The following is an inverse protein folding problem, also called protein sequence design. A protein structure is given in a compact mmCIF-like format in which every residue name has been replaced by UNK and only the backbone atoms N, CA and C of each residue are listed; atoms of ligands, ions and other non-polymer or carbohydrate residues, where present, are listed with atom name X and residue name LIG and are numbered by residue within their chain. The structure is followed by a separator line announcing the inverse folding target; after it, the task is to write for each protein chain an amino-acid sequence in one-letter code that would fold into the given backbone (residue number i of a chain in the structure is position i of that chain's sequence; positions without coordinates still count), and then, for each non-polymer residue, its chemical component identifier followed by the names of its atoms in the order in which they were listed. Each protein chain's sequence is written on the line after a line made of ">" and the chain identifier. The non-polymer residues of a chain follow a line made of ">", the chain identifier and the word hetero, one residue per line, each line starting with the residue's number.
data_IF_793168901143
#
_entry.id   IF_793168901143
#
_cell.length_a   1.000
_cell.length_b   1.000
_cell.length_c   1.000
_cell.angle_alpha   90.00
_cell.angle_beta   90.00
_cell.angle_gamma   90.00
#
_symmetry.space_group_name_H-M   'P 1'
#
loop_
_entity.id
_entity.type
_entity.pdbx_description
1 polymer ?
#
# COMPACT_ATOMS: atom_id res chain seq x y z
N UNK A 1 0.53 4.76 -30.48
CA UNK A 1 -0.42 4.54 -30.09
C UNK A 1 -0.65 5.78 -30.10
N UNK A 2 -0.88 6.33 -31.23
CA UNK A 2 -0.70 8.17 -31.55
C UNK A 2 -1.53 8.80 -31.42
N UNK A 3 -3.30 8.20 -31.26
CA UNK A 3 -4.38 8.40 -31.45
C UNK A 3 -4.64 9.11 -29.89
N UNK A 4 -4.00 8.61 -29.03
CA UNK A 4 -4.36 8.61 -27.71
C UNK A 4 -3.27 9.52 -27.18
N UNK A 5 -1.94 9.10 -27.19
CA UNK A 5 -0.99 10.01 -26.75
C UNK A 5 -0.66 11.78 -26.70
N UNK A 6 -1.19 11.73 -28.47
CA UNK A 6 -1.22 12.82 -29.22
C UNK A 6 -2.43 13.85 -28.44
N UNK A 7 -3.36 13.11 -28.26
CA UNK A 7 -4.63 13.98 -27.39
C UNK A 7 -4.12 14.08 -26.03
N UNK A 8 -3.48 13.23 -25.60
CA UNK A 8 -3.25 13.50 -24.29
C UNK A 8 -2.37 14.72 -24.17
N UNK A 9 -1.27 14.90 -24.87
CA UNK A 9 -0.50 15.90 -25.08
C UNK A 9 -1.13 17.20 -25.08
N UNK A 10 -2.05 17.24 -26.25
CA UNK A 10 -3.03 18.43 -26.57
C UNK A 10 -3.74 18.75 -25.03
N UNK A 11 -4.40 18.04 -24.60
CA UNK A 11 -5.59 18.34 -23.32
C UNK A 11 -3.92 18.35 -21.77
N UNK A 12 -3.34 17.84 -21.86
CA UNK A 12 -2.38 18.11 -20.39
C UNK A 12 -1.61 19.21 -21.02
N UNK A 13 -0.81 20.13 -21.89
CA UNK A 13 -0.29 21.19 -22.01
C UNK A 13 -0.93 22.64 -21.27
N UNK A 14 -2.18 22.25 -20.57
CA UNK A 14 -2.95 22.79 -19.80
C UNK A 14 -1.85 22.95 -18.53
N UNK A 15 -1.61 22.14 -17.88
CA UNK A 15 -1.22 21.63 -16.93
C UNK A 15 0.87 21.41 -17.05
N UNK A 16 0.93 21.17 -17.89
CA UNK A 16 2.48 20.29 -18.15
C UNK A 16 3.14 21.42 -18.85
N UNK A 17 4.60 21.53 -18.14
CA UNK A 17 5.28 22.27 -19.21
C UNK A 17 5.57 21.51 -21.46
N UNK A 18 6.20 22.28 -22.10
CA UNK A 18 5.53 21.90 -23.49
C UNK A 18 6.82 20.64 -23.13
N UNK A 19 8.02 21.49 -22.63
CA UNK A 19 9.13 20.43 -22.62
C UNK A 19 9.02 18.81 -21.98
N UNK A 20 7.58 18.84 -21.38
CA UNK A 20 6.88 17.18 -21.82
C UNK A 20 5.97 16.63 -23.25
N UNK A 21 6.08 17.36 -23.82
CA UNK A 21 5.20 17.12 -25.25
C UNK A 21 6.30 15.77 -26.02
N UNK A 22 7.77 15.69 -26.27
CA UNK A 22 8.29 14.97 -26.42
C UNK A 22 8.02 13.13 -25.86
N UNK A 23 8.19 13.34 -24.38
CA UNK A 23 7.99 11.85 -23.96
C UNK A 23 6.31 11.53 -23.59
N UNK A 24 5.49 12.34 -23.90
CA UNK A 24 4.05 12.07 -23.33
C UNK A 24 3.96 11.54 -24.83
N UNK A 25 4.09 12.18 -26.03
CA UNK A 25 3.69 11.22 -27.55
C UNK A 25 4.72 10.21 -27.38
N UNK A 26 5.87 10.17 -27.01
CA UNK A 26 6.73 9.09 -27.04
C UNK A 26 6.34 7.67 -26.06
N UNK A 27 5.21 7.91 -25.35
CA UNK A 27 5.00 6.91 -24.14
C UNK A 27 4.11 6.72 -23.09
N UNK A 28 3.29 8.39 -23.17
CA UNK A 28 2.69 9.15 -22.14
C UNK A 28 3.42 8.70 -20.78
N UNK A 29 4.66 9.15 -20.29
CA UNK A 29 5.13 9.16 -19.21
C UNK A 29 6.18 10.79 -19.37
N UNK A 30 6.47 11.44 -18.22
CA UNK A 30 7.29 12.86 -18.30
C UNK A 30 7.76 12.82 -17.13
N UNK A 31 8.62 13.84 -17.00
CA UNK A 31 8.80 14.61 -15.76
C UNK A 31 8.99 15.92 -15.84
N UNK A 32 8.58 17.14 -14.60
CA UNK A 32 8.67 18.16 -14.46
C UNK A 32 9.11 18.71 -12.98
N UNK A 33 9.86 19.38 -13.47
CA UNK A 33 10.08 20.54 -12.45
C UNK A 33 9.42 21.40 -11.61
N UNK A 34 8.75 20.54 -10.56
CA UNK A 34 7.48 21.40 -9.67
C UNK A 34 7.53 22.57 -8.87
N UNK A 35 8.91 22.82 -8.31
CA UNK A 35 9.75 23.86 -7.89
C UNK A 35 11.10 23.86 -7.69
N UNK A 36 11.95 24.50 -7.57
CA UNK A 36 13.38 24.22 -7.42
C UNK A 36 13.76 22.97 -6.06
N UNK A 37 14.38 22.32 -6.76
CA UNK A 37 15.44 20.97 -5.79
C UNK A 37 13.56 19.90 -5.75
N UNK A 38 12.48 20.34 -6.29
CA UNK A 38 11.53 19.13 -5.86
C UNK A 38 10.76 18.95 -7.80
N UNK A 39 11.37 17.88 -8.29
CA UNK A 39 10.93 17.00 -9.59
C UNK A 39 9.81 15.79 -9.32
N UNK A 40 8.90 15.90 -10.34
CA UNK A 40 7.99 14.84 -10.15
C UNK A 40 7.90 14.10 -11.76
N UNK A 41 7.85 12.67 -11.74
CA UNK A 41 8.39 12.11 -12.18
C UNK A 41 7.09 10.83 -12.52
N UNK A 42 5.65 10.76 -13.78
CA UNK A 42 5.10 10.46 -14.32
C UNK A 42 5.12 9.22 -14.97
N UNK A 43 4.96 7.59 -14.74
CA UNK A 43 4.96 6.92 -15.33
C UNK A 43 4.02 6.27 -16.23
N UNK A 44 3.83 5.50 -16.92
CA UNK A 44 2.79 5.18 -17.67
C UNK A 44 3.00 3.22 -17.79
N UNK A 45 2.86 2.96 -16.08
CA UNK A 45 2.45 1.26 -15.84
C UNK A 45 1.97 0.21 -16.84
N UNK A 46 1.28 0.22 -17.68
CA UNK A 46 1.05 -0.30 -18.56
C UNK A 46 1.78 -0.83 -19.37
N UNK A 47 3.15 -0.72 -19.04
CA UNK A 47 4.39 -1.65 -20.07
C UNK A 47 4.84 -2.35 -18.92
N UNK A 48 4.32 -2.36 -17.68
CA UNK A 48 4.43 -3.70 -16.86
C UNK A 48 3.21 -4.05 -17.21
N UNK A 49 2.42 -3.88 -17.08
CA UNK A 49 1.31 -4.33 -17.20
C UNK A 49 1.08 -6.25 -17.67
N UNK A 50 0.79 -7.43 -16.71
CA UNK A 50 0.59 -8.74 -17.72
C UNK A 50 -0.67 -8.81 -18.36
N UNK A 51 -2.06 -7.63 -18.39
CA UNK A 51 -2.86 -8.07 -19.33
C UNK A 51 -2.47 -7.11 -20.40
N UNK A 52 -1.49 -6.60 -20.85
CA UNK A 52 -1.14 -5.76 -22.01
C UNK A 52 -0.65 -6.93 -22.64
N UNK A 53 -1.66 -7.28 -23.29
CA UNK A 53 -0.66 -8.49 -24.47
C UNK A 53 0.17 -8.01 -25.49
N UNK A 54 0.72 -6.58 -26.36
CA UNK A 54 1.36 -6.11 -26.69
C UNK A 54 3.19 -6.35 -26.12
N UNK A 55 2.72 -6.39 -24.67
CA UNK A 55 4.20 -7.14 -24.42
C UNK A 55 4.33 -8.51 -24.58
N UNK A 56 3.72 -9.55 -25.22
CA UNK A 56 4.36 -10.72 -25.60
C UNK A 56 5.29 -10.57 -27.05
N UNK A 57 5.01 -9.35 -27.66
CA UNK A 57 5.90 -9.16 -29.01
C UNK A 57 7.50 -8.63 -28.58
N UNK A 58 7.53 -7.61 -27.42
CA UNK A 58 9.14 -7.49 -26.81
C UNK A 58 8.37 -6.72 -25.18
N UNK A 59 9.07 -7.49 -24.17
CA UNK A 59 8.34 -6.96 -22.98
C UNK A 59 10.12 -6.20 -22.39
N UNK A 60 11.14 -6.23 -23.40
CA UNK A 60 12.36 -5.27 -22.71
C UNK A 60 12.45 -3.98 -22.85
N UNK A 61 12.03 -3.62 -21.28
CA UNK A 61 11.88 -2.13 -21.01
C UNK A 61 11.30 -1.53 -22.42
N UNK A 62 9.69 -1.66 -22.71
CA UNK A 62 9.03 -0.64 -23.49
C UNK A 62 9.39 0.49 -23.49
N UNK A 63 9.54 1.11 -24.87
CA UNK A 63 9.55 3.02 -25.08
C UNK A 63 10.76 3.18 -24.06
N UNK A 64 11.50 2.38 -23.15
CA UNK A 64 13.04 2.80 -22.74
C UNK A 64 12.53 3.25 -21.55
N UNK A 65 11.59 2.99 -20.95
CA UNK A 65 10.70 4.15 -20.37
C UNK A 65 11.79 3.54 -18.17
N UNK A 66 12.60 2.94 -18.04
CA UNK A 66 12.79 2.64 -17.28
C UNK A 66 14.68 2.99 -17.25
N UNK A 67 14.97 3.13 -18.42
CA UNK A 67 16.41 3.68 -19.27
C UNK A 67 16.30 5.11 -18.63
N UNK A 68 14.53 5.98 -18.94
CA UNK A 68 14.73 6.75 -19.15
C UNK A 68 14.55 7.83 -17.88
N UNK A 69 13.78 6.20 -16.68
CA UNK A 69 13.93 7.00 -15.54
C UNK A 69 14.71 7.20 -14.73
N UNK A 70 16.03 5.66 -15.00
CA UNK A 70 17.36 6.01 -14.55
C UNK A 70 17.97 7.40 -14.60
N UNK A 71 17.74 8.07 -16.08
CA UNK A 71 18.71 9.17 -16.33
C UNK A 71 17.91 10.16 -15.46
N UNK A 72 16.51 10.57 -15.31
CA UNK A 72 15.64 11.42 -14.70
C UNK A 72 16.50 11.58 -13.03
N UNK A 73 16.23 10.03 -12.67
CA UNK A 73 16.54 10.11 -11.11
C UNK A 73 18.20 10.44 -11.11
N UNK A 74 18.97 9.93 -12.07
CA UNK A 74 20.36 10.30 -11.90
C UNK A 74 20.59 11.76 -12.05
N UNK A 75 19.96 12.47 -12.85
CA UNK A 75 20.07 13.94 -13.00
C UNK A 75 19.60 14.65 -11.88
N UNK A 76 18.33 14.06 -10.98
CA UNK A 76 17.81 14.88 -9.99
C UNK A 76 18.69 14.34 -9.11
N UNK A 77 19.62 13.71 -8.79
CA UNK A 77 21.00 13.62 -7.75
C UNK A 77 21.59 14.04 -7.72
N UNK A 78 22.51 14.65 -8.52
CA UNK A 78 23.22 15.67 -9.50
C UNK A 78 22.93 16.98 -9.14
N UNK A 79 21.84 17.39 -9.07
CA UNK A 79 21.14 18.49 -8.62
C UNK A 79 20.68 18.70 -7.44
N UNK A 80 20.78 17.74 -7.06
CA UNK A 80 20.20 17.61 -5.02
C UNK A 80 18.16 17.88 -4.80
N UNK A 81 18.18 17.28 -5.98
CA UNK A 81 16.48 17.55 -6.60
C UNK A 81 16.60 16.09 -5.49
N UNK A 82 14.85 16.66 -4.66
CA UNK A 82 13.97 15.24 -4.42
C UNK A 82 12.56 14.93 -5.48
N UNK A 83 13.08 13.67 -5.62
CA UNK A 83 11.91 13.10 -6.49
C UNK A 83 10.27 12.50 -5.95
N UNK A 84 8.51 13.28 -6.45
CA UNK A 84 8.13 12.08 -6.41
C UNK A 84 7.70 11.43 -7.59
N UNK A 85 7.43 10.01 -7.54
CA UNK A 85 6.92 9.26 -8.54
C UNK A 85 5.51 8.80 -8.81
N UNK A 86 5.14 9.37 -9.62
CA UNK A 86 3.21 8.72 -9.76
C UNK A 86 3.44 7.24 -10.68
N UNK A 87 2.66 6.58 -10.85
CA UNK A 87 2.03 5.94 -11.86
C UNK A 87 0.73 5.50 -11.32
N UNK A 88 0.25 4.73 -12.16
CA UNK A 88 -1.36 3.89 -12.18
C UNK A 88 -1.27 2.63 -11.51
N UNK A 89 -0.68 1.42 -11.62
CA UNK A 89 -0.42 -0.03 -11.57
C UNK A 89 0.72 0.34 -10.44
N UNK A 90 0.51 -0.42 -9.27
CA UNK A 90 1.72 -0.56 -8.53
C UNK A 90 2.63 -1.38 -8.82
N UNK A 91 3.98 -1.35 -8.74
CA UNK A 91 4.96 -2.38 -8.79
C UNK A 91 5.24 -3.10 -8.19
N UNK A 92 4.92 -3.47 -7.19
CA UNK A 92 4.42 -4.61 -6.22
C UNK A 92 3.91 -5.86 -6.68
N UNK A 93 2.34 -5.29 -7.17
CA UNK A 93 1.35 -6.20 -7.23
C UNK A 93 1.75 -7.07 -8.23
N UNK A 94 0.79 -8.39 -8.46
CA UNK A 94 0.78 -9.15 -9.39
C UNK A 94 0.59 -8.87 -11.05
N UNK A 95 -0.49 -7.77 -11.28
CA UNK A 95 -0.30 -7.09 -12.40
C UNK A 95 0.78 -6.53 -13.35
N UNK A 96 1.74 -6.72 -12.29
CA UNK A 96 3.42 -5.27 -13.20
C UNK A 96 4.23 -6.92 -13.16
N UNK A 97 4.51 -7.11 -14.76
CA UNK A 97 5.61 -8.40 -14.73
C UNK A 97 6.64 -8.22 -13.86
N UNK A 98 7.50 -9.70 -13.55
CA UNK A 98 8.20 -9.86 -13.05
C UNK A 98 9.44 -9.47 -12.73
N UNK A 99 9.79 -9.27 -14.26
CA UNK A 99 11.25 -8.90 -14.91
C UNK A 99 11.06 -7.44 -14.44
N UNK A 100 10.32 -6.78 -14.66
CA UNK A 100 10.22 -4.66 -15.11
C UNK A 100 9.99 -4.59 -13.43
N UNK A 101 9.25 -4.93 -12.95
CA UNK A 101 9.12 -5.09 -11.37
C UNK A 101 10.58 -5.20 -10.47
N UNK A 102 11.30 -6.25 -10.85
CA UNK A 102 12.35 -6.36 -10.46
C UNK A 102 13.34 -5.25 -11.01
N UNK A 103 13.51 -5.28 -11.83
CA UNK A 103 14.58 -3.69 -12.02
C UNK A 103 13.91 -2.51 -11.91
N UNK A 104 12.30 -2.27 -11.61
CA UNK A 104 12.24 -1.12 -10.86
C UNK A 104 12.31 -0.64 -9.71
N UNK A 105 12.43 -2.15 -8.87
CA UNK A 105 12.99 -1.84 -7.64
C UNK A 105 14.34 -1.76 -7.13
N UNK A 106 15.09 -2.40 -7.78
CA UNK A 106 16.30 -2.02 -8.06
C UNK A 106 16.65 -0.41 -8.17
N UNK A 107 16.10 0.17 -9.00
CA UNK A 107 16.49 1.36 -9.26
C UNK A 107 15.86 2.02 -8.23
N UNK A 108 14.77 1.87 -7.74
CA UNK A 108 14.43 2.83 -6.24
C UNK A 108 15.15 2.10 -5.30
N UNK A 109 16.20 1.28 -4.85
CA UNK A 109 17.12 1.14 -3.94
C UNK A 109 18.12 1.85 -4.17
N UNK A 110 18.84 1.81 -5.26
CA UNK A 110 19.82 3.33 -5.70
C UNK A 110 19.32 4.10 -5.31
N UNK A 111 18.17 4.79 -5.87
CA UNK A 111 18.53 6.09 -5.54
C UNK A 111 17.32 6.51 -4.81
N UNK A 112 17.53 5.65 -3.33
CA UNK A 112 16.59 5.71 -2.22
C UNK A 112 16.29 7.21 -1.75
N UNK A 113 17.57 7.59 -1.86
CA UNK A 113 18.23 9.05 -1.10
C UNK A 113 17.51 10.18 -2.24
N UNK A 114 17.06 9.79 -3.11
CA UNK A 114 16.59 10.75 -4.23
C UNK A 114 15.30 10.81 -4.14
N UNK A 115 14.49 10.07 -3.77
CA UNK A 115 12.82 9.46 -4.16
C UNK A 115 12.60 9.95 -2.41
N UNK A 116 11.99 10.87 -2.83
CA UNK A 116 10.82 10.88 -1.31
C UNK A 116 9.24 10.57 -1.42
N UNK A 117 8.93 10.18 -2.18
CA UNK A 117 7.19 9.32 -2.36
C UNK A 117 7.27 8.41 -3.67
N UNK A 118 6.69 7.40 -3.83
CA UNK A 118 6.14 6.98 -5.00
C UNK A 118 4.61 6.78 -4.35
N UNK A 119 3.64 7.27 -5.56
CA UNK A 119 2.09 7.26 -5.26
C UNK A 119 1.48 6.27 -6.65
N UNK A 120 0.16 5.36 -6.40
CA UNK A 120 0.14 4.23 -7.00
C UNK A 120 -1.94 4.56 -6.74
N UNK A 121 -2.42 3.55 -7.61
CA UNK A 121 -3.84 3.70 -7.61
C UNK A 121 -4.12 1.95 -7.98
N UNK A 122 -4.97 1.74 -9.16
CA UNK A 122 -5.17 0.22 -9.83
C UNK A 122 -5.66 -0.65 -8.80
N UNK A 123 -5.72 -0.65 -7.94
CA UNK A 123 -6.61 -1.57 -6.95
C UNK A 123 -7.53 -1.52 -6.24
N UNK A 124 -7.72 0.02 -6.46
CA UNK A 124 -9.06 0.70 -5.94
C UNK A 124 -9.13 0.64 -4.19
N UNK A 125 -8.14 -0.18 -3.35
CA UNK A 125 -8.03 -0.70 -1.85
C UNK A 125 -7.31 0.80 -1.23
N UNK A 126 -6.85 1.03 0.09
CA UNK A 126 -6.52 1.45 0.53
C UNK A 126 -4.76 1.02 1.31
N UNK A 127 -3.84 1.02 0.73
CA UNK A 127 -2.80 -0.07 0.91
C UNK A 127 -1.44 0.84 0.43
N UNK A 128 -0.43 0.10 0.73
CA UNK A 128 1.26 0.31 0.48
C UNK A 128 1.63 -0.69 0.55
N UNK A 129 2.80 -0.34 -0.47
CA UNK A 129 3.97 -1.44 -0.68
C UNK A 129 5.90 -0.99 0.09
N UNK A 130 5.94 -1.75 1.12
CA UNK A 130 7.21 -1.29 1.64
C UNK A 130 8.45 -2.07 0.49
N UNK A 131 9.59 -1.30 0.29
CA UNK A 131 10.71 -1.50 -0.41
C UNK A 131 11.82 -1.76 0.59
N UNK A 132 12.49 -2.65 0.86
CA UNK A 132 13.80 -2.82 1.37
C UNK A 132 15.13 -3.09 0.65
N UNK A 133 16.00 -2.66 1.17
CA UNK A 133 17.50 -2.80 0.67
C UNK A 133 17.66 -3.97 0.28
N UNK A 134 18.62 -3.96 -1.04
CA UNK A 134 18.49 -5.82 -2.05
C UNK A 134 19.73 -6.75 -1.12
N UNK A 135 20.51 -6.24 -0.20
CA UNK A 135 21.53 -6.58 0.31
C UNK A 135 21.14 -7.35 1.93
N UNK A 136 20.48 -6.15 2.58
CA UNK A 136 20.05 -6.19 3.86
C UNK A 136 18.59 -5.96 3.73
N UNK A 137 18.08 -7.11 3.68
CA UNK A 137 16.51 -7.07 3.21
C UNK A 137 15.52 -6.58 4.89
N UNK A 138 16.29 -6.56 5.62
CA UNK A 138 15.58 -5.86 7.00
C UNK A 138 15.59 -4.90 7.12
N UNK A 139 16.26 -3.77 6.08
CA UNK A 139 15.94 -2.21 6.35
C UNK A 139 15.34 -1.64 5.09
N UNK A 140 13.96 -0.89 5.55
CA UNK A 140 13.44 -0.82 5.26
C UNK A 140 13.64 0.88 3.95
N UNK A 141 14.14 0.78 2.55
CA UNK A 141 14.53 1.88 1.90
C UNK A 141 13.44 2.67 1.48
N UNK A 142 12.34 2.45 0.79
CA UNK A 142 11.20 3.00 0.29
C UNK A 142 9.60 2.40 0.83
N UNK A 143 8.78 3.53 0.32
CA UNK A 143 7.59 3.23 0.32
C UNK A 143 6.51 4.02 -0.70
N UNK A 144 5.54 2.93 -1.09
CA UNK A 144 4.83 3.07 -2.47
C UNK A 144 3.27 3.39 -1.84
N UNK A 145 2.39 4.28 -1.80
CA UNK A 145 1.52 4.79 -1.28
C UNK A 145 0.28 4.44 -2.62
N UNK A 146 -0.87 3.46 -1.83
CA UNK A 146 -1.25 2.98 -3.16
C UNK A 146 -2.92 3.84 -2.89
N UNK A 147 -3.52 4.79 -3.10
CA UNK A 147 -4.41 5.45 -3.35
C UNK A 147 -5.32 4.59 -3.68
N UNK A 148 -6.64 4.81 -2.48
CA UNK A 148 -8.15 4.28 -2.83
C UNK A 148 -8.80 4.71 -3.90
N UNK A 149 -9.97 4.18 -4.23
CA UNK A 149 -10.61 4.69 -5.68
C UNK A 149 -11.14 5.79 -5.49
N UNK A 150 -12.39 6.86 -6.62
CA UNK A 150 -13.03 7.38 -6.23
C UNK A 150 -14.49 6.76 -6.74
N UNK A 151 -13.98 5.58 -7.85
CA UNK A 151 -15.13 4.75 -7.73
C UNK A 151 -15.56 3.56 -7.19
N UNK A 152 -17.28 3.09 -6.71
CA UNK A 152 -17.34 2.15 -5.92
C UNK A 152 -16.71 0.83 -6.44
N UNK A 153 -16.32 0.49 -7.69
CA UNK A 153 -16.02 -0.73 -8.03
C UNK A 153 -15.01 -1.67 -7.35
N UNK A 154 -15.13 -2.75 -6.74
CA UNK A 154 -16.65 -3.32 -6.30
C UNK A 154 -16.96 -3.40 -5.01
N UNK A 155 -18.20 -2.65 -4.38
CA UNK A 155 -17.92 -3.14 -3.02
C UNK A 155 -17.55 -1.92 -1.77
N UNK A 156 -17.21 -1.04 -2.52
CA UNK A 156 -16.52 -0.01 -1.97
C UNK A 156 -17.50 1.21 -1.95
N UNK A 157 -17.26 1.73 -0.65
CA UNK A 157 -17.29 3.51 -1.03
C UNK A 157 -16.54 4.40 -1.73
N UNK A 158 -16.87 5.18 -2.13
CA UNK A 158 -16.16 5.89 -2.73
C UNK A 158 -15.42 7.12 -2.05
N UNK A 159 -13.98 7.11 -2.46
CA UNK A 159 -13.20 7.66 -1.78
C UNK A 159 -11.73 8.43 -2.53
N UNK A 160 -11.41 9.27 -1.65
CA UNK A 160 -10.18 10.00 -2.01
C UNK A 160 -9.01 10.16 -1.16
N UNK A 161 -8.14 10.57 -1.58
CA UNK A 161 -6.86 10.67 -0.07
C UNK A 161 -6.04 12.25 -0.78
N UNK A 162 -5.77 12.72 0.66
CA UNK A 162 -4.67 13.95 0.52
C UNK A 162 -4.26 13.52 1.36
N UNK A 163 -2.37 13.87 0.85
CA UNK A 163 -1.25 13.82 1.40
C UNK A 163 -0.49 15.30 1.96
N UNK A 164 0.09 15.22 3.29
CA UNK A 164 0.89 16.26 4.01
C UNK A 164 2.45 15.80 3.23
N UNK A 165 2.69 16.98 2.79
CA UNK A 165 4.32 16.76 2.54
C UNK A 165 5.06 17.37 2.99
N UNK A 166 6.44 17.65 3.53
CA UNK A 166 7.12 18.42 4.15
C UNK A 166 7.08 19.67 2.96
N UNK A 167 7.50 20.45 3.75
CA UNK A 167 7.27 22.01 3.14
C UNK A 167 8.02 22.36 2.13
N UNK A 168 7.94 23.02 1.23
CA UNK A 168 8.86 24.06 -0.21
C UNK A 168 10.25 25.16 1.09
N UNK A 169 11.03 24.60 1.43
CA UNK A 169 12.09 25.28 1.97
C UNK A 169 13.69 24.82 1.50
N UNK A 170 14.50 25.52 1.72
CA UNK A 170 15.74 24.82 1.14
C UNK A 170 16.58 23.95 2.45
N UNK A 171 16.47 22.69 2.28
CA UNK A 171 17.03 21.41 2.82
C UNK A 171 15.39 20.59 3.38
N UNK A 172 14.43 20.63 2.57
CA UNK A 172 13.11 20.29 2.78
C UNK A 172 13.46 18.36 1.91
N UNK A 173 12.66 17.80 3.10
CA UNK A 173 13.23 16.13 2.62
C UNK A 173 12.00 16.07 1.75
N UNK A 174 10.76 16.84 1.08
CA UNK A 174 9.62 16.10 0.48
C UNK A 174 9.21 15.26 0.97
N UNK A 175 8.91 14.40 2.01
CA UNK A 175 8.63 13.27 2.67
C UNK A 175 7.01 13.90 2.53
N UNK A 176 6.30 12.34 2.73
CA UNK A 176 4.88 12.31 3.24
C UNK A 176 5.03 12.59 4.73
N UNK A 177 4.43 13.56 5.35
CA UNK A 177 4.86 13.60 6.85
C UNK A 177 2.84 13.00 7.38
N UNK A 178 2.48 13.12 6.74
CA UNK A 178 0.83 12.54 7.03
C UNK A 178 -0.22 12.13 5.91
N UNK A 179 -1.06 11.56 5.91
CA UNK A 179 -2.35 11.12 5.25
C UNK A 179 -3.47 11.19 5.34
N UNK A 180 -4.12 11.61 5.16
CA UNK A 180 -5.90 11.72 5.20
C UNK A 180 -7.10 11.07 4.00
N UNK A 181 -8.09 10.07 4.34
CA UNK A 181 -8.72 9.28 3.78
C UNK A 181 -9.69 10.12 3.65
N UNK A 182 -11.10 10.62 2.73
CA UNK A 182 -11.85 10.83 3.08
C UNK A 182 -12.82 10.11 2.08
N UNK A 183 -14.36 9.69 2.75
CA UNK A 183 -15.02 9.01 1.56
C UNK A 183 -16.32 9.30 1.92
N UNK A 184 -17.17 8.93 0.73
CA UNK A 184 -18.73 8.83 0.66
C UNK A 184 -19.02 7.67 1.29
N UNK A 185 -19.83 7.62 2.49
CA UNK A 185 -20.48 6.51 2.81
C UNK A 185 -22.22 6.16 1.57
N UNK A 186 -22.00 5.22 1.05
CA UNK A 186 -22.87 5.22 -0.46
C UNK A 186 -23.96 4.68 0.74
N UNK A 187 -24.63 3.82 1.39
CA UNK A 187 -25.69 3.46 1.89
C UNK A 187 -26.10 4.67 3.28
N UNK A 188 -25.89 5.72 3.58
CA UNK A 188 -26.20 7.33 3.86
C UNK A 188 -26.23 7.97 2.83
N UNK A 189 -25.67 8.02 1.71
CA UNK A 189 -26.15 9.10 0.55
C UNK A 189 -27.37 8.66 -0.73
N UNK A 190 -27.43 7.06 -0.12
CA UNK A 190 -28.43 6.68 -1.22
C UNK A 190 -29.71 6.41 -0.53
N UNK A 191 -30.16 7.27 0.67
CA UNK A 191 -31.53 6.90 1.52
C UNK A 191 -32.15 7.83 0.90
N UNK A 192 -33.95 7.86 0.73
CA UNK A 192 -34.74 8.89 0.29
C UNK A 192 -34.49 10.24 0.84
N UNK A 193 -34.03 10.83 1.91
CA UNK A 193 -34.00 11.83 2.34
C UNK A 193 -32.32 12.78 2.40
N UNK A 194 -31.90 12.28 1.48
CA UNK A 194 -30.16 12.89 1.72
C UNK A 194 -30.20 13.77 0.74
N UNK A 195 -30.57 14.97 0.60
CA UNK A 195 -30.39 16.22 -0.31
C UNK A 195 -29.35 15.91 -1.11
N UNK A 196 -27.81 16.26 -0.81
CA UNK A 196 -26.74 16.02 -1.22
C UNK A 196 -25.52 14.83 -0.32
N UNK A 197 -24.93 14.35 -0.91
CA UNK A 197 -23.97 13.52 -0.33
C UNK A 197 -22.81 14.04 0.57
N UNK A 198 -22.83 13.50 1.52
CA UNK A 198 -21.76 13.91 2.29
C UNK A 198 -20.26 13.36 2.24
N UNK A 199 -19.11 13.98 1.77
CA UNK A 199 -17.60 13.41 1.91
C UNK A 199 -17.20 14.03 3.61
N UNK A 200 -16.98 12.60 4.50
CA UNK A 200 -16.07 13.41 5.34
C UNK A 200 -14.78 12.53 6.04
N UNK A 201 -14.02 12.56 6.35
CA UNK A 201 -12.46 12.49 6.77
C UNK A 201 -12.82 11.08 7.59
N UNK A 202 -12.86 9.71 7.16
CA UNK A 202 -12.65 8.59 7.39
C UNK A 202 -11.32 8.61 9.03
N UNK A 203 -10.44 8.66 8.34
CA UNK A 203 -9.12 8.66 9.16
C UNK A 203 -7.72 9.37 8.90
N UNK A 204 -7.01 9.92 9.50
CA UNK A 204 -5.59 10.36 9.52
C UNK A 204 -4.53 9.10 9.40
N UNK A 205 -3.69 9.12 9.18
CA UNK A 205 -2.49 7.63 9.15
C UNK A 205 -1.99 7.66 10.49
N UNK A 206 -1.31 8.94 10.98
CA UNK A 206 -0.47 8.95 12.11
C UNK A 206 -1.65 8.18 13.20
N UNK A 207 -2.31 9.16 13.56
CA UNK A 207 -3.15 9.19 14.15
C UNK A 207 -4.10 8.06 14.62
N UNK A 208 -4.45 7.08 13.33
CA UNK A 208 -5.41 5.85 13.20
C UNK A 208 -4.04 4.97 13.60
N UNK A 209 -3.05 4.93 13.33
CA UNK A 209 -1.94 3.66 13.66
C UNK A 209 -1.06 3.71 14.60
N UNK A 210 -0.99 5.26 15.23
CA UNK A 210 -0.66 5.79 16.27
C UNK A 210 1.17 6.03 15.73
N UNK A 211 0.88 6.50 14.73
CA UNK A 211 2.76 5.81 14.26
C UNK A 211 3.62 7.42 14.23
N UNK A 212 4.83 7.42 14.74
CA UNK A 212 5.52 8.35 15.29
C UNK A 212 5.55 9.39 13.78
N UNK A 213 6.00 8.44 12.78
CA UNK A 213 6.06 9.19 11.16
C UNK A 213 5.82 8.42 10.56
N UNK A 214 5.54 8.36 9.13
CA UNK A 214 5.26 7.90 7.81
C UNK A 214 6.52 7.25 7.06
N UNK A 215 7.61 7.08 7.53
CA UNK A 215 8.87 7.08 6.96
C UNK A 215 9.34 5.82 6.82
N UNK A 216 9.65 4.61 5.77
CA UNK A 216 9.55 3.31 5.32
C UNK A 216 9.73 2.22 6.63
N UNK A 217 10.97 3.06 7.36
CA UNK A 217 10.84 1.31 8.15
C UNK A 217 9.42 2.08 9.50
N UNK A 218 8.69 2.87 9.91
CA UNK A 218 7.52 2.64 10.70
C UNK A 218 6.31 2.69 10.03
N UNK A 219 6.21 2.43 8.99
CA UNK A 219 5.68 1.58 8.18
C UNK A 219 5.86 0.48 8.25
N UNK A 220 6.91 -0.66 8.01
CA UNK A 220 7.27 -1.08 8.10
C UNK A 220 6.85 -2.26 9.71
N UNK A 221 7.32 -1.44 10.30
CA UNK A 221 7.02 -1.68 11.79
C UNK A 221 5.64 -1.51 12.07
N UNK A 222 4.62 -1.18 11.32
CA UNK A 222 3.34 -1.07 11.25
C UNK A 222 2.59 -2.57 10.91
N UNK A 223 3.35 -2.82 9.73
CA UNK A 223 3.19 -4.42 9.03
C UNK A 223 3.50 -5.27 10.58
N UNK A 224 4.28 -5.38 10.88
CA UNK A 224 4.78 -6.23 12.09
C UNK A 224 4.04 -6.01 13.47
N UNK A 225 3.25 -5.27 13.69
CA UNK A 225 2.34 -4.76 14.86
C UNK A 225 1.60 -4.92 14.44
N UNK A 226 1.01 -5.16 13.48
CA UNK A 226 -0.56 -5.62 12.91
C UNK A 226 -0.74 -7.38 12.96
N UNK A 227 0.80 -7.99 12.85
CA UNK A 227 0.64 -9.01 13.38
C UNK A 227 0.30 -9.90 14.58
N UNK A 228 0.25 -9.08 15.59
CA UNK A 228 -0.13 -9.79 17.23
C UNK A 228 -0.67 -9.02 17.53
N UNK A 229 -1.41 -7.88 17.47
CA UNK A 229 -2.86 -6.64 17.59
C UNK A 229 -3.22 -7.02 16.40
N UNK A 230 -4.70 -7.60 16.78
CA UNK A 230 -5.29 -7.88 16.01
C UNK A 230 -6.60 -6.95 15.77
N UNK A 231 -6.97 -6.03 16.67
CA UNK A 231 -7.54 -4.76 16.64
C UNK A 231 -6.90 -3.36 15.69
N UNK A 232 -5.24 -3.36 15.80
CA UNK A 232 -4.69 -2.35 14.68
C UNK A 232 -5.27 -3.20 13.59
N UNK A 233 -5.07 -4.42 13.09
CA UNK A 233 -5.12 -5.24 11.86
C UNK A 233 -7.12 -5.27 11.21
N UNK A 234 -7.38 -4.97 12.76
CA UNK A 234 -9.31 -4.74 11.59
C UNK A 234 -9.79 -3.62 11.75
N UNK A 235 -9.09 -2.82 12.42
CA UNK A 235 -8.67 -1.42 12.05
C UNK A 235 -8.16 -1.03 10.22
N UNK A 236 -6.78 -0.83 10.44
CA UNK A 236 -6.24 -1.06 8.81
C UNK A 236 -7.41 -1.96 7.61
N UNK A 237 -7.84 -2.95 8.05
CA UNK A 237 -8.63 -3.76 7.13
C UNK A 237 -10.21 -2.99 7.04
N UNK A 238 -10.80 -2.33 8.12
CA UNK A 238 -11.87 -1.10 7.88
C UNK A 238 -11.71 -0.12 6.79
N UNK A 239 -10.35 0.54 6.52
CA UNK A 239 -9.79 1.58 5.90
C UNK A 239 -9.48 1.02 4.72
N UNK A 240 -8.63 -0.25 4.26
CA UNK A 240 -8.52 -0.87 3.53
C UNK A 240 -9.60 -0.95 2.45
N UNK A 241 -11.03 -1.13 3.10
CA UNK A 241 -12.23 -1.32 2.68
C UNK A 241 -13.30 -0.23 2.47
N UNK A 242 -12.34 1.08 2.74
CA UNK A 242 -12.75 2.52 2.28
C UNK A 242 -14.14 2.40 3.72
N UNK A 243 -14.39 1.67 4.33
CA UNK A 243 -15.27 1.45 6.08
C UNK A 243 -16.74 1.21 4.78
N UNK A 244 -16.22 0.02 3.48
CA UNK A 244 -17.60 -0.52 3.13
C UNK A 244 -18.19 -1.10 4.09
N UNK A 245 -19.56 -1.46 4.06
CA UNK A 245 -20.91 -2.08 5.16
C UNK A 245 -20.50 -3.57 4.18
N UNK A 246 -19.97 -3.61 2.93
CA UNK A 246 -20.24 -5.21 2.32
C UNK A 246 -18.63 -5.67 2.20
N UNK A 247 -18.24 -5.02 3.06
CA UNK A 247 -16.26 -5.58 3.00
C UNK A 247 -16.87 -7.24 3.81
N UNK A 248 -15.80 -7.53 3.34
CA UNK A 248 -16.05 -9.46 4.11
C UNK A 248 -15.31 -9.53 4.80
N UNK A 249 -15.38 -10.83 6.31
CA UNK A 249 -14.81 -11.05 6.97
C UNK A 249 -13.42 -11.53 6.11
N UNK A 250 -12.36 -11.43 7.18
CA UNK A 250 -11.14 -11.22 6.72
C UNK A 250 -10.28 -12.93 8.44
N UNK A 251 -10.12 -14.24 7.94
CA UNK A 251 -9.69 -14.49 8.62
C UNK A 251 -8.18 -14.77 8.41
N UNK A 252 -7.56 -15.71 9.12
CA UNK A 252 -6.08 -15.55 9.39
C UNK A 252 -5.26 -15.87 7.54
N UNK A 253 -5.79 -16.43 6.93
CA UNK A 253 -5.34 -16.72 5.59
C UNK A 253 -5.29 -14.96 4.71
N UNK A 254 -6.65 -14.48 5.32
CA UNK A 254 -6.83 -13.25 4.51
C UNK A 254 -5.88 -12.16 5.14
N UNK A 255 -5.44 -12.66 6.61
CA UNK A 255 -4.61 -11.39 7.26
C UNK A 255 -3.23 -11.43 6.54
N UNK A 256 -2.63 -12.82 6.19
CA UNK A 256 -1.36 -13.11 6.33
C UNK A 256 -0.87 -12.55 4.78
N UNK A 257 -2.03 -12.54 3.65
CA UNK A 257 -2.17 -12.64 2.63
C UNK A 257 -2.18 -10.77 2.24
N UNK A 258 -3.11 -10.11 3.22
CA UNK A 258 -2.54 -8.45 3.28
C UNK A 258 -1.58 -8.13 3.80
N UNK A 259 -0.53 -8.75 4.75
CA UNK A 259 0.44 -8.51 5.70
C UNK A 259 1.27 -8.90 4.85
N UNK A 260 1.64 -9.71 3.84
CA UNK A 260 2.51 -9.63 3.14
C UNK A 260 2.91 -8.46 2.15
N UNK A 261 1.43 -8.45 1.43
CA UNK A 261 1.31 -7.58 0.33
C UNK A 261 1.89 -6.18 0.47
N UNK A 262 1.58 -5.90 1.85
CA UNK A 262 1.88 -4.48 1.91
C UNK A 262 3.78 -4.27 2.22
N UNK A 263 4.21 -5.68 2.29
CA UNK A 263 5.76 -6.13 2.61
C UNK A 263 6.51 -6.16 1.06
N UNK A 264 5.64 -6.28 0.11
CA UNK A 264 5.94 -6.83 -1.37
C UNK A 264 5.88 -5.41 -1.90
N UNK A 265 7.12 -4.78 -2.17
CA UNK A 265 7.38 -3.70 -3.34
C UNK A 265 7.72 -3.89 -4.74
N UNK A 266 7.94 -5.63 -4.76
CA UNK A 266 8.64 -6.40 -5.80
C UNK A 266 7.53 -7.54 -6.63
N UNK A 267 6.76 -7.55 -7.17
CA UNK A 267 5.97 -8.47 -8.00
C UNK A 267 6.70 -9.99 -7.65
N UNK A 268 5.44 -10.83 -7.64
CA UNK A 268 5.83 -12.50 -7.69
C UNK A 268 6.87 -13.26 -6.73
N UNK A 269 6.99 -12.50 -6.03
CA UNK A 269 8.39 -12.23 -5.01
C UNK A 269 7.45 -12.85 -3.23
N UNK A 270 6.48 -12.78 -2.80
CA UNK A 270 6.06 -13.24 -1.80
C UNK A 270 6.57 -14.03 -1.34
N UNK A 271 7.19 -15.05 -1.31
CA UNK A 271 8.25 -16.07 -0.60
C UNK A 271 9.11 -15.83 0.32
N UNK A 272 9.66 -14.67 -0.23
CA UNK A 272 11.15 -14.10 0.65
C UNK A 272 10.23 -13.04 1.86
N UNK A 273 9.51 -12.22 1.14
CA UNK A 273 9.05 -11.00 2.18
C UNK A 273 7.75 -11.74 3.47
N UNK A 274 7.01 -13.00 2.54
CA UNK A 274 5.96 -13.44 4.10
C UNK A 274 6.53 -14.52 5.06
N UNK A 275 7.46 -14.98 4.60
CA UNK A 275 7.98 -16.28 5.64
C UNK A 275 7.71 -15.96 7.18
N UNK A 276 8.34 -14.49 7.60
CA UNK A 276 8.43 -14.32 8.96
C UNK A 276 6.71 -14.11 9.36
N UNK A 277 5.84 -13.70 8.07
CA UNK A 277 4.86 -12.94 8.74
C UNK A 277 3.87 -14.45 8.89
N UNK A 278 4.12 -14.85 8.40
CA UNK A 278 3.20 -16.23 8.25
C UNK A 278 3.55 -17.05 9.56
N UNK A 279 4.65 -17.52 10.00
CA UNK A 279 5.46 -17.75 10.91
C UNK A 279 5.28 -17.21 12.19
N UNK A 280 4.82 -15.86 12.10
CA UNK A 280 4.35 -15.33 13.82
C UNK A 280 3.09 -14.94 13.75
N UNK A 281 1.93 -15.49 12.68
CA UNK A 281 0.61 -15.59 12.39
C UNK A 281 0.13 -16.72 13.14
N UNK A 282 0.92 -17.55 12.60
CA UNK A 282 1.25 -18.91 12.84
C UNK A 282 1.40 -19.54 14.59
N UNK A 283 2.30 -18.94 14.73
CA UNK A 283 3.14 -18.82 16.77
C UNK A 283 1.52 -18.36 17.31
N UNK A 284 1.01 -17.35 16.93
CA UNK A 284 0.30 -16.82 17.69
C UNK A 284 -1.20 -17.59 18.12
N UNK A 285 -1.69 -18.16 16.61
CA UNK A 285 -2.57 -19.13 16.81
C UNK A 285 -2.78 -20.23 17.70
N UNK A 286 -1.50 -21.03 17.88
CA UNK A 286 -0.88 -22.29 18.71
C UNK A 286 -0.46 -21.45 20.11
N UNK A 287 -0.49 -20.70 20.23
CA UNK A 287 -0.22 -19.70 21.51
C UNK A 287 -1.93 -19.56 22.58
N UNK A 288 -2.83 -19.21 21.20
CA UNK A 288 -4.27 -18.75 21.86
C UNK A 288 -4.95 -20.30 21.85
N UNK A 289 -5.07 -21.57 21.08
CA UNK A 289 -5.45 -22.80 21.32
C UNK A 289 -4.79 -23.48 22.23
N UNK A 290 -3.48 -23.40 22.84
CA UNK A 290 -2.70 -24.00 23.69
C UNK A 290 -3.63 -23.31 25.17
N UNK A 291 -3.54 -21.76 24.92
CA UNK A 291 -4.45 -21.32 26.02
C UNK A 291 -5.36 -21.95 26.51
N UNK A 292 -6.20 -22.13 25.53
CA UNK A 292 -8.20 -22.39 25.25
C UNK A 292 -8.16 -24.18 25.71
N UNK A 293 -7.32 -24.52 25.40
CA UNK A 293 -6.80 -26.31 26.06
C UNK A 293 -6.81 -26.13 27.83
N UNK A 294 -5.80 -25.08 28.11
CA UNK A 294 -5.45 -25.25 29.69
C UNK A 294 -7.19 -25.00 30.22
N UNK A 295 -7.29 -23.62 29.58
CA UNK A 295 -8.76 -23.05 30.68
C UNK A 295 -9.77 -24.22 30.39
N UNK A 296 -10.04 -24.87 28.84
CA UNK A 296 -11.20 -25.65 29.16
C UNK A 296 -10.78 -27.04 30.10
N UNK A 297 -9.25 -27.41 30.25
CA UNK A 297 -8.85 -28.59 30.66
C UNK A 297 -9.18 -28.37 32.24
N UNK A 298 -8.95 -27.30 32.80
CA UNK A 298 -8.99 -26.94 34.42
C UNK A 298 -10.68 -27.15 34.72
N UNK A 299 -11.33 -26.74 33.83
CA UNK A 299 -12.98 -26.46 33.66
C UNK A 299 -13.44 -28.08 33.82
N UNK A 300 -12.95 -29.24 33.72
CA UNK A 300 -13.25 -30.34 33.47
C UNK A 300 -13.01 -31.23 34.65
N UNK A 301 -11.86 -30.16 35.66
CA UNK A 301 -11.17 -30.78 37.03
C UNK A 301 -12.08 -30.41 38.37
N UNK A 302 -13.03 -29.71 38.21
CA UNK A 302 -13.87 -29.03 39.04
C UNK A 302 -14.78 -29.94 39.65
N UNK A 303 -15.37 -31.12 39.18
CA UNK A 303 -16.69 -31.81 39.71
C UNK A 303 -16.40 -33.46 39.48
N UNK A 304 -15.69 -33.64 40.84
CA UNK A 304 -15.41 -35.02 41.14
C UNK A 304 -14.87 -35.20 42.37
N UNK A 305 -15.82 -34.56 43.40
CA UNK A 305 -15.37 -35.22 45.37
C UNK A 305 -16.87 -35.19 46.38
N UNK A 306 -17.53 -36.19 46.03
CA UNK A 306 -18.79 -36.74 47.01
C UNK A 306 -18.09 -37.80 47.72
N UNK A 307 -18.21 -37.00 49.00
CA UNK A 307 -17.90 -37.67 49.86
C UNK A 307 -19.05 -39.06 50.41
N UNK A 308 -18.87 -40.07 50.81
CA UNK A 308 -19.42 -41.10 51.49
C UNK A 308 -20.03 -40.57 53.03
N UNK A 309 -21.43 -40.76 52.99
CA UNK A 309 -21.98 -40.65 54.04
C UNK A 309 -22.06 -42.15 55.53
N UNK A 310 -21.43 -42.01 56.88
CA UNK A 310 -21.28 -42.97 57.29
C UNK A 310 -23.10 -42.60 58.47
N UNK A 311 -23.72 -44.46 58.13
CA UNK A 311 -24.69 -43.62 59.24
C UNK A 311 -24.41 -44.44 60.70
N UNK A 312 -25.26 -43.93 61.99
CA UNK A 312 -25.09 -43.98 63.13
C UNK A 312 -26.38 -44.69 63.59
N UNK A 313 -26.67 -45.52 64.20
CA UNK A 313 -27.81 -46.34 65.02
C UNK A 313 -28.64 -45.35 65.97
N UNK A 314 -30.04 -45.97 65.86
CA UNK A 314 -31.23 -45.95 66.81
C UNK A 314 -32.26 -46.99 66.36
N UNK A 315 -32.61 -48.22 66.97
CA UNK A 315 -33.73 -48.89 67.44
C UNK A 315 -33.28 -50.32 67.38
#
# INVERSE_FOLDING_TARGET
>A
MDWLYDELDLLWRRWLPDSTSPTVRKGAFYSVLVSPGFRMLSLNMNYCNNKNWWLLLNSTDPAQELQWLVYELQSAELKGEKVHILGHIPPGHSDCLKVWSHNYYRIVNRYEATIAGQFFGHTHFDEYEVFYDEVYRGRASSIAYIGPSVTPYYGLNPGYRIYHVDGNYAGTSRMVVDHETWIMDLQEANRHNVDSPRWYRLYTAREAFRMPSLTPQDWDHLVHRMTYDDNLFQTYYKYYWKASPVRPSCDADCKKRLLCDLKSGRSNDRKLTCQEIEERIDSTKKSSSWKTWLFNGVSVLALGFTLPHLPALFG
#
